data_IF_037465753692
#
_entry.id   IF_037465753692
#
_cell.length_a   1.000
_cell.length_b   1.000
_cell.length_c   1.000
_cell.angle_alpha   90.00
_cell.angle_beta   90.00
_cell.angle_gamma   90.00
#
_symmetry.space_group_name_H-M   'P 1'
#
loop_
_entity.id
_entity.type
_entity.pdbx_description
1 polymer ?
#
# COMPACT_ATOMS: atom_id res chain seq x y z
N UNK A 1 -15.88 -17.06 14.02
CA UNK A 1 -15.91 -16.31 12.68
C UNK A 1 -15.51 -14.71 12.84
N UNK A 2 -14.58 -14.22 12.33
CA UNK A 2 -14.67 -12.61 13.02
C UNK A 2 -14.95 -11.72 11.86
N UNK A 3 -15.71 -10.68 12.13
CA UNK A 3 -16.53 -9.83 11.33
C UNK A 3 -15.46 -8.88 11.60
N UNK A 4 -14.71 -8.38 9.75
CA UNK A 4 -14.15 -7.51 10.10
C UNK A 4 -15.33 -6.24 9.63
N UNK A 5 -15.83 -5.69 10.63
CA UNK A 5 -16.62 -4.23 10.04
C UNK A 5 -15.11 -3.18 9.97
N UNK A 6 -14.89 -2.83 8.48
CA UNK A 6 -14.28 -2.20 8.04
C UNK A 6 -14.92 -0.57 8.23
N UNK A 7 -14.54 -0.17 8.92
CA UNK A 7 -15.50 1.31 9.47
C UNK A 7 -15.41 2.36 8.19
N UNK A 8 -16.62 2.48 7.33
CA UNK A 8 -16.12 3.42 6.26
C UNK A 8 -17.68 3.85 6.99
N UNK A 9 -17.14 5.26 7.80
CA UNK A 9 -18.63 5.65 8.09
C UNK A 9 -18.31 7.01 7.04
N UNK A 10 -18.80 6.74 5.93
CA UNK A 10 -19.33 8.37 4.90
C UNK A 10 -19.88 7.61 3.82
N UNK A 11 -21.37 7.59 4.24
CA UNK A 11 -22.49 7.49 3.19
C UNK A 11 -23.71 7.74 4.21
N UNK A 12 -24.53 8.79 3.38
CA UNK A 12 -25.74 9.10 4.97
C UNK A 12 -26.88 8.07 4.48
N UNK A 13 -27.96 7.88 5.67
CA UNK A 13 -28.93 7.15 6.09
C UNK A 13 -30.12 7.36 4.52
N UNK A 14 -30.53 6.23 4.15
CA UNK A 14 -31.46 6.27 3.88
C UNK A 14 -32.30 5.00 3.42
N UNK A 15 -32.92 3.92 4.10
CA UNK A 15 -34.35 3.67 4.00
C UNK A 15 -34.07 2.28 3.16
N UNK A 16 -34.66 0.95 3.86
CA UNK A 16 -35.06 -0.41 3.29
C UNK A 16 -34.12 -1.84 3.30
N UNK A 17 -35.06 -2.65 4.11
CA UNK A 17 -34.50 -3.91 4.57
C UNK A 17 -33.74 -4.86 3.38
N UNK A 18 -32.77 -4.81 2.58
CA UNK A 18 -32.36 -6.16 1.86
C UNK A 18 -30.87 -6.38 2.17
N UNK A 19 -30.89 -7.37 2.56
CA UNK A 19 -29.63 -8.40 2.89
C UNK A 19 -29.05 -8.17 1.58
N UNK A 20 -28.13 -7.55 0.71
CA UNK A 20 -27.89 -7.55 -0.30
C UNK A 20 -26.22 -7.03 0.23
N UNK A 21 -25.48 -8.11 0.65
CA UNK A 21 -23.84 -7.77 1.29
C UNK A 21 -23.21 -7.32 -0.10
N UNK A 22 -23.38 -6.49 -0.96
CA UNK A 22 -22.73 -5.81 -2.10
C UNK A 22 -21.53 -5.74 -2.09
N UNK A 23 -20.35 -6.64 -1.32
CA UNK A 23 -19.01 -6.20 -1.24
C UNK A 23 -18.57 -5.05 -1.98
N UNK A 24 -18.58 -4.10 -2.41
CA UNK A 24 -17.86 -2.81 -3.12
C UNK A 24 -16.36 -3.75 -3.07
N UNK A 25 -15.69 -4.58 -3.59
CA UNK A 25 -14.27 -4.99 -3.36
C UNK A 25 -13.62 -4.37 -4.38
N UNK A 26 -12.37 -3.88 -3.90
CA UNK A 26 -11.08 -3.06 -4.91
C UNK A 26 -10.82 -4.04 -5.77
N UNK A 27 -10.99 -4.10 -7.38
CA UNK A 27 -10.61 -5.21 -8.27
C UNK A 27 -8.99 -5.66 -8.20
N UNK A 28 -8.01 -4.99 -7.88
CA UNK A 28 -6.65 -4.78 -7.31
C UNK A 28 -6.32 -5.45 -6.03
N UNK A 29 -7.24 -5.02 -5.29
CA UNK A 29 -7.57 -5.97 -3.78
C UNK A 29 -7.81 -7.38 -4.12
N UNK A 30 -8.91 -7.37 -4.66
CA UNK A 30 -9.23 -9.03 -4.82
C UNK A 30 -8.54 -9.44 -5.57
N UNK A 31 -7.76 -9.13 -7.27
CA UNK A 31 -7.11 -10.00 -8.18
C UNK A 31 -6.16 -10.41 -7.06
N UNK A 32 -4.89 -9.83 -6.97
CA UNK A 32 -3.48 -9.72 -6.04
C UNK A 32 -3.90 -10.59 -4.46
N UNK A 33 -5.15 -10.79 -3.96
CA UNK A 33 -5.47 -11.30 -2.42
C UNK A 33 -4.54 -10.48 -1.72
N UNK A 34 -4.81 -9.26 -1.78
CA UNK A 34 -4.05 -8.12 -1.03
C UNK A 34 -4.87 -8.60 0.52
N UNK A 35 -4.18 -8.82 1.40
CA UNK A 35 -4.63 -8.43 3.08
C UNK A 35 -4.34 -7.12 3.47
N UNK A 36 -5.73 -6.47 4.06
CA UNK A 36 -5.29 -5.60 4.79
C UNK A 36 -4.31 -5.68 6.19
N UNK A 37 -3.29 -4.52 6.36
CA UNK A 37 -3.27 -4.48 7.77
C UNK A 37 -3.06 -3.34 8.22
N UNK A 38 -2.67 -3.17 9.59
CA UNK A 38 -2.61 -1.76 10.11
C UNK A 38 -1.22 -1.54 11.03
N UNK A 39 -0.92 -0.28 10.51
CA UNK A 39 0.10 0.48 11.34
C UNK A 39 0.14 1.98 11.88
N UNK A 40 0.64 1.57 12.84
CA UNK A 40 1.00 3.22 13.86
C UNK A 40 2.24 3.94 12.94
N UNK A 41 2.00 5.67 13.24
CA UNK A 41 2.97 5.72 12.34
C UNK A 41 4.46 5.46 12.45
N UNK A 42 5.00 5.52 13.70
CA UNK A 42 6.07 4.31 14.09
C UNK A 42 6.43 3.27 13.58
N UNK A 43 5.77 2.51 13.61
CA UNK A 43 5.93 1.03 13.11
C UNK A 43 5.61 1.34 11.57
N UNK A 44 5.38 2.01 11.22
CA UNK A 44 5.59 1.89 9.61
C UNK A 44 6.66 2.89 8.97
N UNK A 45 6.95 3.46 10.10
CA UNK A 45 8.44 4.22 9.71
C UNK A 45 9.50 3.01 9.66
N UNK A 46 9.56 2.46 10.66
CA UNK A 46 10.32 1.45 10.90
C UNK A 46 10.79 0.27 9.93
N UNK A 47 9.39 -0.03 9.37
CA UNK A 47 9.12 -0.93 8.12
C UNK A 47 9.53 -0.55 7.12
N UNK A 48 9.12 0.77 6.45
CA UNK A 48 9.55 1.22 5.37
C UNK A 48 11.38 1.56 5.36
N UNK A 49 11.82 1.87 6.62
CA UNK A 49 12.97 1.79 6.83
C UNK A 49 14.06 0.78 6.36
N UNK A 50 13.53 -0.56 6.93
CA UNK A 50 13.96 -1.82 6.39
C UNK A 50 13.44 -2.38 4.78
N UNK A 51 12.69 -1.71 4.48
CA UNK A 51 11.82 -2.54 3.22
C UNK A 51 12.95 -1.42 1.69
N UNK A 52 13.38 -0.25 2.65
CA UNK A 52 14.25 0.42 1.63
C UNK A 52 15.77 0.20 1.16
N UNK A 53 15.98 -0.71 2.39
CA UNK A 53 17.49 -0.83 2.89
C UNK A 53 17.45 -2.38 1.78
N UNK A 54 16.04 -2.86 2.27
CA UNK A 54 16.47 -4.46 1.52
C UNK A 54 16.14 -3.81 -0.26
N UNK A 55 15.51 -3.30 -0.84
CA UNK A 55 15.60 -2.64 -2.01
C UNK A 55 16.84 -2.38 -2.33
N UNK A 56 17.18 -1.31 -1.95
CA UNK A 56 18.71 -1.31 -1.53
C UNK A 56 19.99 -2.11 -2.26
N UNK A 57 19.77 -2.93 -1.16
CA UNK A 57 20.41 -4.40 -1.30
C UNK A 57 20.31 -5.15 -2.73
N UNK A 58 19.03 -5.21 -2.96
CA UNK A 58 18.65 -5.67 -4.26
C UNK A 58 19.15 -5.29 -5.32
N UNK A 59 19.24 -3.72 -5.47
CA UNK A 59 19.35 -2.95 -6.35
C UNK A 59 20.95 -3.65 -6.99
N UNK A 60 21.88 -3.19 -5.63
CA UNK A 60 22.82 -3.83 -6.42
C UNK A 60 23.83 -4.57 -6.19
N UNK A 61 23.03 -5.94 -5.63
CA UNK A 61 22.92 -7.36 -5.79
C UNK A 61 22.62 -7.68 -7.99
N UNK A 62 22.14 -6.56 -8.39
CA UNK A 62 21.56 -6.62 -9.95
C UNK A 62 22.33 -5.29 -10.69
N UNK A 63 23.34 -5.15 -10.17
CA UNK A 63 24.48 -4.38 -10.70
C UNK A 63 23.83 -3.19 -11.16
N UNK A 64 22.99 -2.45 -10.34
CA UNK A 64 22.20 -1.11 -10.90
C UNK A 64 23.51 -0.05 -11.01
N UNK A 65 23.59 0.75 -11.11
CA UNK A 65 24.41 1.86 -11.71
C UNK A 65 23.90 2.71 -9.90
N UNK A 66 25.29 3.86 -9.44
CA UNK A 66 24.94 3.98 -8.42
C UNK A 66 24.11 5.86 -8.33
N UNK A 67 24.03 6.30 -9.70
CA UNK A 67 22.66 6.74 -10.11
C UNK A 67 20.94 6.58 -9.89
N UNK A 68 21.49 5.10 -10.21
CA UNK A 68 19.59 4.62 -9.92
C UNK A 68 19.39 3.98 -8.16
N UNK A 69 20.66 4.10 -7.70
CA UNK A 69 20.34 3.70 -6.24
C UNK A 69 20.66 5.42 -5.51
N UNK A 70 20.93 5.93 -6.08
CA UNK A 70 20.90 7.66 -5.42
C UNK A 70 19.32 7.83 -5.75
N UNK A 71 18.83 7.95 -6.95
CA UNK A 71 17.63 8.31 -7.45
C UNK A 71 16.54 7.59 -6.35
N UNK A 72 16.65 6.47 -6.05
CA UNK A 72 15.92 5.92 -5.25
C UNK A 72 15.98 6.42 -4.12
N UNK A 73 16.57 6.15 -3.45
CA UNK A 73 17.45 7.04 -1.98
C UNK A 73 16.86 8.06 -1.57
N UNK A 74 17.03 8.93 -2.75
CA UNK A 74 16.05 10.54 -2.73
C UNK A 74 14.95 10.43 -3.27
N UNK A 75 14.30 9.84 -3.69
CA UNK A 75 12.67 9.72 -4.57
C UNK A 75 11.67 9.33 -2.78
N UNK A 76 12.85 7.98 -2.53
CA UNK A 76 11.80 7.40 -1.53
C UNK A 76 11.93 8.19 -0.08
N UNK A 77 13.14 8.67 -0.19
CA UNK A 77 13.18 10.13 1.40
C UNK A 77 12.09 10.85 0.93
N UNK A 78 11.89 11.59 -0.48
CA UNK A 78 10.71 12.47 -0.38
C UNK A 78 9.19 12.28 -0.35
N UNK A 79 9.02 10.65 -0.70
CA UNK A 79 8.02 10.34 -1.04
C UNK A 79 7.23 9.62 0.68
N UNK A 80 8.50 9.51 1.41
CA UNK A 80 7.93 8.97 2.42
C UNK A 80 7.60 10.17 3.30
N UNK A 81 7.95 11.66 2.95
CA UNK A 81 7.62 12.64 3.87
C UNK A 81 5.74 12.93 3.93
N UNK A 82 5.57 12.66 2.24
CA UNK A 82 4.36 12.82 1.98
C UNK A 82 3.20 11.86 2.55
N UNK A 83 3.86 10.33 2.28
CA UNK A 83 3.09 9.28 3.41
C UNK A 83 2.87 10.01 4.59
N UNK A 84 3.94 10.12 5.52
CA UNK A 84 3.89 10.65 6.88
C UNK A 84 2.86 11.60 7.50
N UNK A 85 3.02 12.74 6.56
CA UNK A 85 1.80 13.97 6.72
C UNK A 85 0.50 13.40 6.13
N UNK A 86 0.23 12.13 5.16
CA UNK A 86 -0.72 11.97 5.17
C UNK A 86 -1.35 10.78 5.45
N UNK A 87 -0.69 9.84 6.60
CA UNK A 87 -0.73 8.92 6.81
C UNK A 87 -1.99 8.39 7.15
N UNK A 88 -3.31 8.87 8.02
CA UNK A 88 -4.60 8.75 7.86
C UNK A 88 -5.01 8.46 6.80
N UNK A 89 -4.90 8.90 5.72
CA UNK A 89 -5.63 9.00 4.51
C UNK A 89 -5.22 7.61 3.74
N UNK A 90 -3.85 7.08 4.08
CA UNK A 90 -3.48 5.56 3.61
C UNK A 90 -4.20 4.20 4.18
N UNK A 91 -5.06 3.43 3.31
CA UNK A 91 -5.17 1.93 4.09
C UNK A 91 -3.87 1.26 3.57
N UNK A 92 -3.29 0.77 4.22
CA UNK A 92 -2.44 -0.25 4.20
C UNK A 92 -2.35 -2.08 3.90
N UNK A 93 -1.99 -2.69 2.92
CA UNK A 93 -1.96 -3.84 2.42
C UNK A 93 -0.95 -4.62 1.98
N UNK A 94 -0.72 -5.71 2.21
CA UNK A 94 0.33 -6.90 2.53
C UNK A 94 -0.01 -7.71 0.99
N UNK A 95 0.94 -8.10 0.16
CA UNK A 95 0.66 -9.74 -0.30
C UNK A 95 0.11 -11.03 0.68
N UNK A 96 -0.02 -12.12 -0.35
CA UNK A 96 -0.72 -13.19 0.21
C UNK A 96 0.68 -14.01 1.15
N UNK A 97 1.56 -13.71 0.71
CA UNK A 97 2.34 -14.56 1.86
C UNK A 97 3.13 -13.49 3.04
N UNK A 98 2.51 -12.90 3.31
CA UNK A 98 2.18 -11.77 4.15
C UNK A 98 3.54 -11.72 5.07
N UNK A 99 4.57 -11.47 4.26
CA UNK A 99 6.01 -10.94 4.24
C UNK A 99 6.52 -9.79 5.18
N UNK A 100 6.65 -9.73 6.57
CA UNK A 100 7.04 -8.43 7.24
C UNK A 100 8.11 -8.14 6.89
N UNK A 101 8.97 -7.98 5.84
CA UNK A 101 9.96 -7.63 5.28
C UNK A 101 9.60 -7.01 3.90
N UNK A 102 8.32 -7.56 3.45
CA UNK A 102 7.70 -7.55 2.11
C UNK A 102 7.34 -5.74 1.73
N UNK A 103 7.32 -5.63 0.49
CA UNK A 103 6.35 -4.12 0.35
C UNK A 103 4.57 -4.25 0.53
N UNK A 104 4.67 -2.87 1.16
CA UNK A 104 3.58 -2.52 2.11
C UNK A 104 2.85 -1.90 1.02
N UNK A 105 1.55 -2.21 0.04
CA UNK A 105 0.89 -1.64 -1.48
C UNK A 105 0.10 -0.20 -0.26
N UNK A 106 -0.10 0.96 -0.87
CA UNK A 106 -1.12 2.25 -0.13
C UNK A 106 -2.08 2.64 -1.06
N UNK A 107 -3.09 1.99 -0.55
CA UNK A 107 -3.94 2.16 -1.16
C UNK A 107 -4.92 3.96 -0.80
N UNK A 108 -4.97 4.75 -1.57
CA UNK A 108 -5.58 6.17 -1.77
C UNK A 108 -6.64 6.33 -2.40
N UNK A 109 -7.61 7.48 -2.64
CA UNK A 109 -8.59 7.93 -2.83
C UNK A 109 -8.52 9.59 -3.41
N UNK A 110 -8.90 9.36 -5.28
CA UNK A 110 -8.40 10.64 -5.74
C UNK A 110 -9.05 11.81 -5.05
N UNK A 111 -8.68 13.18 -5.25
CA UNK A 111 -9.87 14.11 -4.96
C UNK A 111 -11.33 14.25 -4.84
N UNK A 112 -11.90 13.47 -5.65
CA UNK A 112 -13.07 12.65 -5.86
C UNK A 112 -13.53 11.62 -4.87
N UNK A 113 -12.77 11.60 -3.92
CA UNK A 113 -13.21 10.60 -3.15
C UNK A 113 -13.45 9.21 -3.40
N UNK A 114 -13.59 8.98 -4.39
CA UNK A 114 -14.53 8.08 -4.90
C UNK A 114 -13.61 6.92 -5.76
N UNK A 115 -12.44 7.38 -6.54
CA UNK A 115 -11.57 6.86 -7.35
C UNK A 115 -10.43 5.95 -6.58
N UNK A 116 -10.48 4.90 -6.37
CA UNK A 116 -9.21 4.30 -5.55
C UNK A 116 -7.72 4.21 -6.57
N UNK A 117 -6.63 4.54 -5.85
CA UNK A 117 -5.64 4.29 -6.65
C UNK A 117 -4.32 3.55 -5.86
N UNK A 118 -3.74 2.71 -6.03
CA UNK A 118 -2.45 2.18 -5.43
C UNK A 118 -1.44 3.00 -5.33
N UNK A 119 0.00 3.03 -4.07
CA UNK A 119 1.41 3.30 -4.79
C UNK A 119 2.10 2.42 -4.34
N UNK A 120 2.87 1.90 -5.50
CA UNK A 120 4.02 0.50 -5.37
C UNK A 120 5.01 1.70 -5.70
N UNK A 121 5.75 1.17 -5.09
CA UNK A 121 7.49 0.87 -5.18
C UNK A 121 8.40 0.36 -6.14
N UNK A 122 8.51 1.48 -7.62
CA UNK A 122 8.96 0.62 -8.70
C UNK A 122 10.25 -0.05 -8.91
N UNK A 123 11.28 0.35 -7.98
CA UNK A 123 12.21 -0.38 -7.57
C UNK A 123 11.90 -1.59 -6.75
N UNK A 124 11.01 -1.72 -6.03
CA UNK A 124 10.50 -2.93 -5.60
C UNK A 124 9.94 -4.47 -6.62
N UNK A 125 9.73 -3.65 -7.82
CA UNK A 125 8.91 -4.33 -8.67
C UNK A 125 10.01 -4.61 -9.54
N UNK A 126 9.78 -6.13 -10.63
CA UNK A 126 10.35 -6.90 -11.69
C UNK A 126 8.90 -6.96 -13.07
N UNK A 127 9.71 -6.16 -14.22
CA UNK A 127 9.22 -6.72 -15.05
C UNK A 127 8.79 -8.49 -15.68
N UNK A 128 8.05 -8.98 -16.18
CA UNK A 128 7.63 -10.43 -16.38
C UNK A 128 6.52 -9.92 -17.62
N UNK A 129 6.90 -10.18 -19.18
CA UNK A 129 6.32 -10.00 -20.34
C UNK A 129 5.75 -11.84 -20.34
N UNK A 130 4.04 -11.44 -20.21
CA UNK A 130 3.40 -12.72 -21.18
C UNK A 130 3.20 -13.25 -22.65
#
# INVERSE_FOLDING_TARGET
MALYTGANASAEEAGDDVDDTKETVIDIVHSFRLNSTSFDKKSYLSHLKGYMKAVKSKLKEKDASDEVVAEFEKGAAAYAKKIVANFKDYEFFIGESMDPDGMVVLLNYREDGVTPFITVWKHGLTEMKV
#
